data_IF_742500448455
#
_entry.id   IF_742500448455
#
_cell.length_a   1.000
_cell.length_b   1.000
_cell.length_c   1.000
_cell.angle_alpha   90.00
_cell.angle_beta   90.00
_cell.angle_gamma   90.00
#
_symmetry.space_group_name_H-M   'P 1'
#
loop_
_entity.id
_entity.type
_entity.pdbx_description
1 polymer ?
#
# COMPACT_ATOMS: atom_id res chain seq x y z
N UNK A 1 9.18 -23.03 -12.81
CA UNK A 1 9.20 -21.79 -12.05
C UNK A 1 9.32 -20.67 -13.59
N UNK A 2 8.50 -19.98 -13.01
CA UNK A 2 7.61 -18.41 -13.91
C UNK A 2 8.18 -17.11 -13.19
N UNK A 3 7.96 -16.54 -14.30
CA UNK A 3 8.73 -14.85 -13.49
C UNK A 3 8.11 -14.29 -12.77
N UNK A 4 6.45 -14.05 -12.26
CA UNK A 4 6.12 -14.09 -10.81
C UNK A 4 6.43 -14.60 -9.89
N UNK A 5 7.09 -16.20 -10.27
CA UNK A 5 7.91 -17.26 -9.02
C UNK A 5 9.30 -16.53 -8.76
N UNK A 6 9.95 -16.22 -9.92
CA UNK A 6 11.13 -15.30 -9.68
C UNK A 6 11.04 -14.17 -9.31
N UNK A 7 10.56 -13.05 -9.57
CA UNK A 7 9.99 -12.25 -8.40
C UNK A 7 9.50 -12.29 -7.00
N UNK A 8 8.95 -13.72 -6.37
CA UNK A 8 8.90 -13.72 -5.40
C UNK A 8 9.81 -14.59 -4.75
N UNK A 9 10.87 -15.07 -5.31
CA UNK A 9 11.70 -15.56 -4.66
C UNK A 9 12.59 -14.85 -4.21
N UNK A 10 12.86 -13.19 -5.26
CA UNK A 10 13.58 -11.73 -5.22
C UNK A 10 12.90 -11.32 -3.75
N UNK A 11 11.87 -11.74 -3.55
CA UNK A 11 10.78 -10.63 -2.17
C UNK A 11 11.63 -11.58 -1.13
N UNK A 12 11.35 -13.07 -1.72
CA UNK A 12 12.40 -13.91 -0.12
C UNK A 12 13.81 -13.46 0.21
N UNK A 13 14.22 -13.37 -0.81
CA UNK A 13 15.68 -12.60 -0.11
C UNK A 13 15.94 -11.82 0.36
N UNK A 14 14.95 -10.93 0.18
CA UNK A 14 14.84 -9.56 0.60
C UNK A 14 14.49 -9.62 2.59
N UNK A 15 13.29 -10.69 2.48
CA UNK A 15 12.93 -10.95 3.85
C UNK A 15 13.79 -11.76 4.78
N UNK A 16 14.58 -12.36 3.84
CA UNK A 16 15.90 -13.05 4.44
C UNK A 16 16.90 -12.19 4.97
N UNK A 17 17.52 -11.50 4.43
CA UNK A 17 17.95 -10.14 4.72
C UNK A 17 17.64 -9.32 4.97
N UNK A 18 16.35 -9.31 5.64
CA UNK A 18 15.73 -7.85 6.68
C UNK A 18 15.61 -6.62 5.90
N UNK A 19 16.08 -6.60 4.55
CA UNK A 19 16.17 -5.23 3.39
C UNK A 19 15.05 -4.00 3.51
N UNK A 20 15.56 -3.18 3.81
CA UNK A 20 14.23 -2.25 3.58
C UNK A 20 13.68 -2.16 2.40
N UNK A 21 13.29 -3.28 1.26
CA UNK A 21 12.57 -3.23 0.36
C UNK A 21 11.52 -4.20 0.66
N UNK A 22 10.33 -2.86 0.63
CA UNK A 22 9.16 -4.08 1.20
C UNK A 22 8.42 -4.44 -0.34
N UNK A 23 7.48 -5.40 -0.10
CA UNK A 23 6.90 -6.13 -1.36
C UNK A 23 6.61 -5.19 -2.48
N UNK A 24 5.52 -3.61 -1.92
CA UNK A 24 5.11 -2.18 -2.59
C UNK A 24 6.17 -1.63 -3.23
N UNK A 25 7.39 -1.69 -2.52
CA UNK A 25 8.85 -1.17 -3.61
C UNK A 25 8.99 -1.95 -4.39
N UNK A 26 9.04 -3.22 -4.27
CA UNK A 26 9.73 -4.00 -5.49
C UNK A 26 8.41 -4.06 -6.77
N UNK A 27 7.42 -4.14 -6.34
CA UNK A 27 6.12 -4.21 -7.53
C UNK A 27 6.23 -2.56 -8.21
N UNK A 28 6.68 -1.72 -7.20
CA UNK A 28 6.82 -0.18 -8.21
C UNK A 28 8.05 0.02 -9.05
N UNK A 29 9.25 -0.75 -8.20
CA UNK A 29 10.69 -0.91 -9.40
C UNK A 29 10.07 -1.90 -10.44
N UNK A 30 9.43 -3.34 -10.45
CA UNK A 30 8.77 -3.66 -11.82
C UNK A 30 7.84 -2.88 -12.49
N UNK A 31 6.85 -1.56 -12.57
CA UNK A 31 6.59 -0.94 -13.27
C UNK A 31 7.15 0.59 -13.54
N UNK A 32 8.26 0.73 -12.84
CA UNK A 32 8.88 1.76 -13.17
C UNK A 32 9.99 1.37 -14.22
N UNK A 33 9.89 0.02 -14.86
CA UNK A 33 10.77 -0.27 -15.84
C UNK A 33 12.50 -0.88 -15.17
N UNK A 34 12.67 -0.95 -13.80
CA UNK A 34 13.74 -0.99 -13.44
C UNK A 34 13.97 -2.45 -13.04
N UNK A 35 13.10 -3.31 -12.76
CA UNK A 35 13.10 -4.82 -12.84
C UNK A 35 12.48 -5.39 -13.89
N UNK A 36 13.60 -6.02 -14.98
CA UNK A 36 12.53 -6.54 -16.11
C UNK A 36 11.67 -7.53 -15.79
N UNK A 37 10.22 -7.83 -16.24
CA UNK A 37 9.25 -8.56 -15.70
C UNK A 37 8.11 -8.59 -16.60
N UNK A 38 8.02 -7.47 -17.59
CA UNK A 38 7.18 -7.93 -18.60
C UNK A 38 8.13 -7.94 -19.84
N UNK A 39 7.81 -9.17 -21.02
CA UNK A 39 8.62 -9.40 -21.45
C UNK A 39 10.39 -9.35 -21.39
N UNK A 40 10.27 -10.23 -20.10
CA UNK A 40 11.67 -10.17 -19.44
C UNK A 40 12.84 -10.93 -20.63
N UNK A 41 11.93 -12.24 -21.40
CA UNK A 41 12.80 -12.48 -22.61
C UNK A 41 13.67 -11.96 -23.45
N UNK A 42 13.07 -10.36 -23.65
CA UNK A 42 13.63 -9.45 -24.67
C UNK A 42 15.36 -9.41 -23.93
N UNK A 43 15.59 -9.09 -22.75
CA UNK A 43 16.82 -9.29 -22.75
C UNK A 43 18.16 -10.40 -22.50
N UNK A 44 17.11 -11.61 -23.13
CA UNK A 44 18.15 -12.40 -22.89
C UNK A 44 19.13 -12.68 -24.41
N UNK A 45 20.09 -13.23 -24.14
CA UNK A 45 21.56 -13.53 -24.75
C UNK A 45 20.61 -14.15 -26.10
N UNK A 46 20.85 -14.24 -27.71
CA UNK A 46 20.70 -14.54 -28.67
C UNK A 46 20.59 -16.02 -28.60
N UNK A 47 21.73 -16.45 -28.21
CA UNK A 47 21.55 -17.77 -28.07
C UNK A 47 20.85 -18.61 -27.57
N UNK A 48 19.85 -17.81 -26.13
CA UNK A 48 18.90 -18.77 -25.77
C UNK A 48 17.51 -18.38 -26.52
N UNK A 49 17.43 -19.73 -27.26
CA UNK A 49 16.06 -19.49 -28.18
C UNK A 49 14.95 -20.64 -27.63
N UNK A 50 13.82 -19.56 -27.11
CA UNK A 50 12.76 -19.73 -26.86
C UNK A 50 11.50 -20.27 -27.26
N UNK A 51 10.48 -21.15 -27.36
CA UNK A 51 9.77 -21.87 -27.82
C UNK A 51 9.27 -22.39 -27.18
N UNK A 52 7.59 -22.94 -27.80
CA UNK A 52 6.63 -23.43 -27.36
C UNK A 52 6.25 -23.45 -25.68
N UNK A 53 6.65 -23.80 -24.85
CA UNK A 53 6.35 -23.61 -23.25
C UNK A 53 6.84 -22.79 -22.53
N UNK A 54 7.90 -22.19 -23.36
CA UNK A 54 8.84 -20.75 -22.51
C UNK A 54 7.98 -19.80 -22.63
N UNK A 55 7.22 -19.50 -23.66
CA UNK A 55 5.89 -18.85 -24.27
C UNK A 55 5.43 -18.49 -22.55
N UNK A 56 4.82 -19.17 -22.09
CA UNK A 56 4.44 -19.40 -20.86
C UNK A 56 4.71 -19.07 -19.60
N UNK A 57 6.22 -18.88 -19.72
CA UNK A 57 7.19 -18.81 -18.68
C UNK A 57 7.44 -17.18 -18.64
N UNK A 58 8.19 -16.64 -19.78
CA UNK A 58 8.32 -15.48 -19.94
C UNK A 58 7.83 -14.29 -20.68
N UNK A 59 7.12 -14.98 -21.67
CA UNK A 59 6.41 -13.90 -22.21
C UNK A 59 5.16 -13.50 -21.39
N UNK A 60 5.22 -12.73 -20.19
CA UNK A 60 4.12 -12.16 -19.23
C UNK A 60 3.31 -11.02 -19.51
N UNK A 61 2.13 -11.08 -20.51
CA UNK A 61 1.50 -9.44 -20.70
C UNK A 61 0.67 -8.87 -19.80
N UNK A 62 1.19 -8.74 -18.41
CA UNK A 62 0.51 -8.39 -17.53
C UNK A 62 1.39 -7.89 -16.03
N UNK A 63 1.38 -6.64 -15.69
CA UNK A 63 1.59 -6.22 -14.35
C UNK A 63 1.67 -7.01 -13.01
N UNK A 64 2.76 -7.41 -12.41
CA UNK A 64 2.30 -8.31 -11.12
C UNK A 64 1.51 -7.73 -10.06
N UNK A 65 0.23 -8.24 -9.41
CA UNK A 65 -0.21 -7.47 -8.20
C UNK A 65 0.44 -8.12 -6.97
N UNK A 66 0.25 -7.12 -6.03
CA UNK A 66 0.32 -7.68 -4.45
C UNK A 66 0.03 -9.05 -3.81
N UNK A 67 -1.10 -9.51 -4.23
CA UNK A 67 -1.87 -10.59 -3.81
C UNK A 67 -1.41 -12.04 -4.75
N UNK A 68 -0.68 -11.85 -5.59
CA UNK A 68 -0.11 -13.26 -6.62
C UNK A 68 1.17 -13.21 -5.93
N UNK A 69 1.66 -12.36 -6.20
CA UNK A 69 3.24 -12.42 -5.62
C UNK A 69 3.52 -12.59 -4.08
N UNK A 70 2.92 -12.18 -3.36
CA UNK A 70 2.79 -12.18 -1.72
C UNK A 70 2.19 -14.13 -2.00
N UNK A 71 0.86 -14.32 -2.02
CA UNK A 71 0.96 -15.68 -2.32
C UNK A 71 2.05 -16.93 -2.93
N UNK A 72 2.62 -16.36 -4.19
CA UNK A 72 3.45 -17.52 -4.71
C UNK A 72 5.24 -17.21 -3.57
N UNK A 73 5.19 -16.10 -3.19
CA UNK A 73 6.15 -16.23 -1.74
C UNK A 73 5.94 -17.16 -0.63
N UNK A 74 4.68 -17.14 -0.19
CA UNK A 74 4.55 -18.42 0.50
C UNK A 74 4.41 -19.75 0.18
N UNK A 75 3.92 -19.51 -0.90
CA UNK A 75 3.62 -21.18 -2.43
C UNK A 75 5.54 -21.81 -1.85
N UNK A 76 6.59 -20.92 -2.88
CA UNK A 76 7.85 -21.09 -2.62
C UNK A 76 8.66 -21.72 -1.51
N UNK A 77 8.32 -20.84 -0.32
CA UNK A 77 8.81 -20.93 0.95
C UNK A 77 8.70 -22.54 1.56
N UNK A 78 7.48 -22.77 1.55
CA UNK A 78 7.01 -23.80 1.88
C UNK A 78 7.49 -25.20 0.36
N UNK A 79 7.43 -24.88 -0.46
CA UNK A 79 7.91 -25.77 -1.90
C UNK A 79 9.34 -25.97 -1.49
N UNK A 80 10.17 -25.11 -0.91
CA UNK A 80 11.70 -25.31 -0.85
C UNK A 80 11.71 -25.69 0.86
N UNK A 81 10.82 -26.21 1.76
CA UNK A 81 11.00 -26.04 2.97
C UNK A 81 11.75 -25.41 3.82
N UNK A 82 11.48 -24.00 3.62
CA UNK A 82 12.73 -22.94 3.98
C UNK A 82 12.14 -23.12 5.47
N UNK A 83 13.54 -22.86 6.58
CA UNK A 83 13.43 -22.68 8.03
C UNK A 83 12.62 -21.12 8.43
N UNK A 84 12.18 -21.15 9.74
CA UNK A 84 11.63 -19.88 10.09
C UNK A 84 13.43 -18.78 9.79
N UNK A 85 12.68 -17.64 9.64
CA UNK A 85 13.27 -16.48 8.83
C UNK A 85 14.06 -15.76 9.97
N UNK A 86 15.01 -15.16 9.53
CA UNK A 86 15.58 -14.21 10.98
C UNK A 86 14.76 -13.24 11.39
N UNK A 87 14.98 -13.52 12.88
CA UNK A 87 14.21 -12.79 13.32
C UNK A 87 13.57 -10.73 13.40
N UNK A 88 12.66 -10.38 13.49
CA UNK A 88 12.32 -8.69 12.77
C UNK A 88 12.10 -8.22 14.37
N UNK A 89 13.48 -7.17 14.62
CA UNK A 89 13.05 -7.10 15.98
C UNK A 89 13.03 -5.28 15.84
N UNK A 90 12.77 -4.07 16.52
CA UNK A 90 12.78 -2.91 16.27
C UNK A 90 13.16 -1.94 16.01
N UNK A 91 14.70 -2.53 15.79
CA UNK A 91 15.76 -1.93 15.24
C UNK A 91 15.62 -2.58 13.02
N UNK A 92 14.83 -3.42 13.22
CA UNK A 92 14.99 -3.87 11.39
C UNK A 92 14.09 -2.45 10.42
N UNK A 93 13.96 -2.83 9.70
CA UNK A 93 13.24 -1.71 8.75
C UNK A 93 11.96 -2.31 8.25
N UNK A 94 11.85 -3.88 8.21
CA UNK A 94 10.85 -3.87 8.05
C UNK A 94 9.72 -4.09 10.10
N UNK A 95 10.00 -3.42 10.74
CA UNK A 95 9.58 -3.31 11.81
C UNK A 95 8.36 -2.12 11.90
N UNK A 96 6.93 -2.28 12.06
CA UNK A 96 5.78 -1.46 12.17
C UNK A 96 6.54 0.10 12.76
N UNK A 97 7.11 0.19 13.29
CA UNK A 97 7.61 1.37 13.91
C UNK A 97 8.27 2.34 12.65
N UNK A 98 9.63 1.17 12.32
CA UNK A 98 9.93 1.87 11.46
C UNK A 98 9.57 2.48 9.62
N UNK A 99 8.76 2.04 9.38
CA UNK A 99 7.96 1.34 8.54
C UNK A 99 6.25 2.34 8.38
N UNK A 100 6.08 2.90 9.66
CA UNK A 100 4.46 4.20 10.11
C UNK A 100 5.64 5.15 9.44
N UNK A 101 6.75 5.80 9.96
CA UNK A 101 7.47 6.49 10.18
C UNK A 101 7.61 6.91 8.20
N UNK A 102 8.33 5.82 8.23
CA UNK A 102 8.34 6.05 6.50
C UNK A 102 7.57 6.42 5.65
N UNK A 103 6.35 5.63 5.70
CA UNK A 103 4.71 6.21 5.36
C UNK A 103 4.27 7.51 5.56
N UNK A 104 4.38 8.00 6.84
CA UNK A 104 4.03 8.82 7.54
C UNK A 104 5.08 10.19 6.62
N UNK A 105 6.26 10.12 6.54
CA UNK A 105 7.18 10.54 5.65
C UNK A 105 6.57 11.18 3.78
N UNK A 106 6.49 9.68 3.85
CA UNK A 106 6.11 9.35 2.09
C UNK A 106 4.94 10.48 1.82
N UNK A 107 4.25 10.18 2.82
CA UNK A 107 2.49 10.89 2.75
C UNK A 107 2.14 12.52 3.30
N UNK A 108 2.97 12.90 3.40
CA UNK A 108 3.65 14.29 4.00
C UNK A 108 2.91 14.46 5.40
N UNK A 109 2.40 13.72 6.10
CA UNK A 109 2.00 14.02 7.41
C UNK A 109 2.82 14.42 8.47
N UNK A 110 2.67 14.92 10.03
CA UNK A 110 3.42 15.62 10.71
C UNK A 110 4.20 14.36 11.17
N UNK A 111 5.38 14.39 11.58
CA UNK A 111 6.14 13.29 12.18
C UNK A 111 5.85 13.11 13.63
N UNK A 112 5.06 13.88 14.26
CA UNK A 112 4.72 13.65 15.96
C UNK A 112 3.45 12.72 16.20
N UNK A 113 2.83 12.25 14.56
CA UNK A 113 2.33 11.25 14.61
C UNK A 113 3.14 10.03 15.27
N UNK A 114 3.94 9.82 14.87
CA UNK A 114 4.66 8.41 15.14
C UNK A 114 4.94 8.19 16.54
N UNK A 115 4.72 8.78 17.69
CA UNK A 115 4.80 8.05 18.69
C UNK A 115 3.30 7.67 19.30
N UNK A 116 1.91 7.81 18.58
CA UNK A 116 0.80 7.58 18.57
C UNK A 116 1.11 6.27 17.89
N UNK A 117 1.93 6.16 16.14
CA UNK A 117 1.50 4.68 15.65
C UNK A 117 2.23 3.87 16.75
N UNK A 118 3.44 4.21 17.24
CA UNK A 118 4.12 3.11 18.23
C UNK A 118 3.26 2.65 19.51
N UNK A 119 2.81 3.45 19.69
CA UNK A 119 2.08 2.94 20.92
C UNK A 119 0.54 2.12 20.63
N UNK A 120 0.37 2.27 19.47
CA UNK A 120 -0.65 1.42 18.90
C UNK A 120 0.06 0.29 18.53
N UNK A 121 1.07 0.11 17.95
CA UNK A 121 1.91 -1.09 17.65
C UNK A 121 1.74 -1.94 19.34
N UNK A 122 2.31 -1.53 19.82
CA UNK A 122 2.59 -1.81 21.39
C UNK A 122 1.30 -2.40 22.21
N UNK A 123 -0.31 -1.58 22.08
CA UNK A 123 -1.14 -1.64 22.48
C UNK A 123 -1.91 -3.06 21.76
N UNK A 124 -1.29 -3.02 20.45
CA UNK A 124 -2.35 -4.33 19.69
C UNK A 124 -1.27 -5.43 19.76
N UNK A 125 0.22 -5.10 19.87
CA UNK A 125 1.25 -6.67 20.19
C UNK A 125 1.67 -7.11 18.67
N UNK A 126 1.22 -6.15 17.86
CA UNK A 126 1.75 -6.40 16.23
C UNK A 126 3.43 -5.95 15.87
N UNK A 127 4.13 -5.56 17.11
CA UNK A 127 5.39 -5.27 16.85
C UNK A 127 6.18 -6.27 17.22
N UNK A 128 5.40 -7.23 17.92
CA UNK A 128 6.67 -8.90 18.84
C UNK A 128 6.69 -9.48 17.64
N UNK A 129 8.44 -9.84 18.07
CA UNK A 129 9.01 -10.73 17.17
C UNK A 129 8.21 -12.21 16.60
N UNK A 130 7.41 -13.15 17.86
CA UNK A 130 6.65 -13.94 16.88
C UNK A 130 5.64 -13.56 16.10
N UNK A 131 5.12 -12.65 16.39
CA UNK A 131 4.04 -11.78 15.14
C UNK A 131 4.53 -11.54 13.85
N UNK A 132 6.10 -10.81 13.97
CA UNK A 132 6.19 -10.65 12.73
C UNK A 132 7.30 -11.82 12.15
N UNK A 133 7.89 -12.27 12.60
CA UNK A 133 8.53 -13.42 12.21
C UNK A 133 8.25 -14.36 10.76
N UNK A 134 8.71 -14.78 9.24
CA UNK A 134 7.77 -15.27 9.27
C UNK A 134 8.28 -16.80 8.78
N UNK A 135 7.19 -17.52 9.32
CA UNK A 135 7.98 -18.93 9.74
C UNK A 135 6.60 -19.44 8.46
N UNK A 136 7.67 -20.29 7.26
CA UNK A 136 6.65 -20.95 6.62
C UNK A 136 6.45 -22.34 6.82
N UNK A 137 6.90 -23.26 7.62
CA UNK A 137 6.69 -24.70 8.47
C UNK A 137 5.22 -24.57 9.43
N UNK A 138 5.00 -23.19 9.64
CA UNK A 138 4.68 -23.54 11.04
C UNK A 138 2.94 -23.12 10.56
N UNK A 139 2.22 -24.11 11.03
CA UNK A 139 0.65 -24.51 10.56
C UNK A 139 -0.07 -22.69 10.53
N UNK A 140 0.01 -22.50 10.68
CA UNK A 140 -0.36 -20.79 10.71
C UNK A 140 0.95 -19.66 9.81
N UNK A 141 1.23 -20.49 8.98
CA UNK A 141 2.31 -19.68 8.12
C UNK A 141 1.79 -18.78 7.24
N UNK A 142 1.31 -17.87 7.93
CA UNK A 142 1.47 -16.35 7.12
C UNK A 142 2.31 -15.53 7.20
N UNK A 143 3.10 -15.18 5.70
CA UNK A 143 3.90 -14.09 5.77
C UNK A 143 3.30 -12.93 6.66
N UNK A 144 3.80 -11.86 7.12
CA UNK A 144 3.07 -10.78 7.56
C UNK A 144 3.57 -9.44 5.85
N UNK A 145 2.20 -9.02 6.38
CA UNK A 145 2.15 -7.94 4.98
C UNK A 145 2.56 -6.44 5.94
N UNK A 146 3.92 -6.37 5.94
CA UNK A 146 4.69 -5.60 6.67
C UNK A 146 3.71 -3.98 6.36
N UNK A 147 4.10 -4.01 5.29
CA UNK A 147 3.77 -2.27 4.68
C UNK A 147 2.17 -2.09 4.61
N UNK A 148 1.41 -3.22 4.41
CA UNK A 148 0.36 -2.80 5.07
C UNK A 148 -0.33 -2.47 5.89
N UNK A 149 0.08 -3.06 7.11
CA UNK A 149 0.02 -3.19 8.09
C UNK A 149 0.50 -1.62 9.32
N UNK A 150 1.51 -1.39 8.53
CA UNK A 150 2.16 0.07 8.55
C UNK A 150 1.51 0.98 8.44
N UNK A 151 1.01 0.78 7.44
CA UNK A 151 -0.36 1.71 6.69
C UNK A 151 -1.64 1.71 7.35
N UNK A 152 -2.06 0.54 7.72
CA UNK A 152 -2.99 0.03 8.58
C UNK A 152 -3.29 0.91 10.32
N UNK A 153 -2.11 0.68 10.75
CA UNK A 153 -1.80 1.51 11.83
C UNK A 153 -1.91 3.08 11.67
N UNK A 154 -1.46 3.64 10.37
CA UNK A 154 -1.44 4.89 10.23
C UNK A 154 -3.08 5.59 9.94
N UNK A 155 -3.33 5.05 9.13
CA UNK A 155 -4.79 5.04 9.28
C UNK A 155 -5.91 5.19 10.55
N UNK A 156 -5.35 3.94 11.37
CA UNK A 156 -5.97 4.00 12.81
C UNK A 156 -5.90 5.24 13.73
N UNK A 157 -4.45 5.74 13.66
CA UNK A 157 -4.27 6.95 14.14
C UNK A 157 -5.19 7.85 13.82
N UNK A 158 -4.96 8.47 12.32
CA UNK A 158 -5.87 9.06 11.85
C UNK A 158 -7.52 8.93 12.27
N UNK A 159 -7.93 8.23 12.23
CA UNK A 159 -9.20 7.83 13.07
C UNK A 159 -9.36 8.11 14.55
N UNK A 160 -7.81 7.82 14.74
CA UNK A 160 -8.09 8.32 16.35
C UNK A 160 -8.10 10.36 16.34
N UNK A 161 -7.38 10.38 15.57
CA UNK A 161 -7.18 11.89 15.85
C UNK A 161 -8.07 12.55 15.28
N UNK A 162 -8.29 12.51 14.24
CA UNK A 162 -9.10 13.03 13.57
C UNK A 162 -11.03 12.61 13.27
N UNK A 163 -11.39 11.41 13.57
CA UNK A 163 -12.14 10.73 13.31
C UNK A 163 -12.66 10.49 12.27
N UNK A 164 -12.50 11.24 11.51
CA UNK A 164 -12.16 11.28 9.33
C UNK A 164 -14.04 10.28 9.26
N UNK A 165 -14.69 11.58 9.54
CA UNK A 165 -16.14 11.55 9.42
C UNK A 165 -16.84 12.81 8.69
N UNK A 166 -16.31 13.48 7.81
CA UNK A 166 -16.73 14.49 7.01
C UNK A 166 -17.05 15.82 7.89
N UNK A 167 -16.68 15.78 9.04
CA UNK A 167 -17.28 17.11 10.23
C UNK A 167 -15.71 17.34 11.27
N UNK A 168 -15.38 16.07 11.54
CA UNK A 168 -14.36 17.09 12.80
C UNK A 168 -13.37 17.25 12.39
N UNK A 169 -12.72 16.79 11.57
CA UNK A 169 -11.42 16.66 10.29
C UNK A 169 -11.52 18.59 9.99
N UNK A 170 -12.37 18.82 9.37
CA UNK A 170 -12.68 19.76 8.99
C UNK A 170 -12.97 21.14 9.89
N UNK A 171 -13.70 20.78 11.09
CA UNK A 171 -13.92 21.53 12.25
C UNK A 171 -12.81 21.92 12.73
N UNK A 172 -11.28 20.95 12.87
CA UNK A 172 -10.04 20.89 13.69
C UNK A 172 -9.24 21.79 12.33
N UNK A 173 -9.65 21.49 11.35
CA UNK A 173 -8.33 22.60 10.29
C UNK A 173 -9.32 24.02 10.56
N UNK A 174 -10.39 24.15 10.86
CA UNK A 174 -10.78 25.51 10.72
C UNK A 174 -9.85 26.21 12.02
N UNK A 175 -10.22 25.12 12.93
CA UNK A 175 -9.33 25.94 14.30
C UNK A 175 -7.75 26.29 14.45
N UNK A 176 -7.28 25.26 13.74
CA UNK A 176 -5.69 25.32 13.01
C UNK A 176 -5.47 26.21 12.49
N UNK A 177 -6.24 26.96 10.95
CA UNK A 177 -6.24 27.84 9.95
C UNK A 177 -6.40 29.08 11.13
N UNK A 178 -7.23 29.68 11.87
CA UNK A 178 -7.28 30.44 12.69
C UNK A 178 -6.13 31.18 13.62
N UNK A 179 -5.65 29.75 14.16
CA UNK A 179 -4.55 29.65 15.01
C UNK A 179 -3.02 29.85 14.21
N UNK A 180 -3.01 29.43 13.55
CA UNK A 180 -1.60 29.58 12.59
C UNK A 180 -1.54 30.71 11.44
N UNK A 181 -2.98 32.33 11.36
CA UNK A 181 -2.93 33.23 10.90
C UNK A 181 -2.25 34.06 12.17
N UNK A 182 -2.51 33.66 13.31
CA UNK A 182 -2.43 34.56 14.28
C UNK A 182 -1.05 34.28 15.39
N UNK A 183 -0.67 33.13 14.55
CA UNK A 183 0.56 32.60 15.73
C UNK A 183 1.67 32.30 14.50
N UNK A 184 2.36 33.34 13.87
CA UNK A 184 3.50 32.86 12.32
C UNK A 184 4.34 32.93 13.00
N UNK A 185 5.29 33.02 14.57
CA UNK A 185 6.58 32.53 14.52
C UNK A 185 6.60 31.52 15.81
N UNK A 186 5.06 31.17 16.06
CA UNK A 186 4.95 29.47 16.26
C UNK A 186 4.90 27.81 15.40
N UNK A 187 5.17 26.68 15.84
CA UNK A 187 5.11 25.89 15.00
C UNK A 187 3.78 26.19 14.88
N UNK A 188 3.37 25.67 13.48
CA UNK A 188 2.23 25.73 13.17
C UNK A 188 1.32 24.37 13.08
N UNK A 189 -0.11 24.68 13.71
CA UNK A 189 -0.97 23.43 13.70
C UNK A 189 -0.83 22.63 12.32
N UNK A 190 -1.24 21.53 12.69
CA UNK A 190 -1.31 20.65 11.35
C UNK A 190 -3.26 20.99 11.15
N UNK A 191 -2.90 21.53 9.54
CA UNK A 191 -4.44 21.79 9.13
C UNK A 191 -4.42 20.56 7.73
N UNK A 192 -6.06 19.31 8.32
CA UNK A 192 -5.70 18.27 7.55
C UNK A 192 -7.09 18.66 6.37
N UNK A 193 -7.38 20.24 6.33
CA UNK A 193 -7.66 20.63 5.10
C UNK A 193 -6.71 20.99 3.74
N UNK A 194 -5.67 21.59 4.51
CA UNK A 194 -4.76 22.00 3.18
C UNK A 194 -3.83 20.70 2.77
N UNK A 195 -3.50 19.97 4.08
CA UNK A 195 -2.68 18.81 3.59
C UNK A 195 -3.64 17.73 2.64
N UNK A 196 -5.14 17.91 2.76
CA UNK A 196 -5.60 16.82 1.83
C UNK A 196 -5.53 17.59 0.41
N UNK A 197 -5.56 19.23 0.30
CA UNK A 197 -5.62 19.61 -0.55
C UNK A 197 -4.05 19.41 -1.55
N UNK A 198 -3.10 19.26 -1.29
CA UNK A 198 -1.78 19.14 -1.11
C UNK A 198 -1.61 17.49 -1.73
N UNK A 199 -2.58 16.73 -0.75
CA UNK A 199 -1.74 15.48 -1.23
C UNK A 199 -2.84 14.69 -2.40
N UNK A 200 -4.08 15.37 -2.60
CA UNK A 200 -5.03 14.88 -3.84
C UNK A 200 -4.53 15.75 -4.84
N UNK A 201 -3.90 16.98 -5.01
CA UNK A 201 -3.51 17.31 -5.94
C UNK A 201 -2.26 16.44 -6.39
N UNK A 202 -1.21 16.22 -5.66
CA UNK A 202 -0.57 15.36 -6.27
C UNK A 202 -0.13 14.09 -6.10
N UNK A 203 -1.68 13.06 -5.73
CA UNK A 203 -2.13 11.92 -6.21
C UNK A 203 -2.66 12.28 -7.59
N UNK A 204 -3.29 12.82 -7.83
CA UNK A 204 -4.29 13.00 -9.27
C UNK A 204 -3.41 13.54 -10.38
N UNK A 205 -2.28 14.18 -9.82
CA UNK A 205 -0.98 13.99 -10.91
C UNK A 205 -0.35 12.82 -11.19
N UNK A 206 0.07 12.20 -10.62
CA UNK A 206 0.49 11.09 -10.54
C UNK A 206 -0.22 10.11 -11.00
N UNK A 207 -1.36 9.56 -10.77
CA UNK A 207 -2.57 8.79 -10.78
C UNK A 207 -2.55 9.04 -13.06
N UNK A 208 -2.72 10.58 -13.02
CA UNK A 208 -2.71 10.76 -14.57
C UNK A 208 -1.33 10.49 -15.45
N UNK A 209 -0.42 10.80 -14.85
CA UNK A 209 1.02 10.48 -15.37
C UNK A 209 1.22 8.90 -15.43
N UNK A 210 0.85 8.07 -14.20
CA UNK A 210 0.99 6.26 -14.36
C UNK A 210 0.13 5.80 -15.17
N UNK A 211 -1.17 6.28 -15.62
CA UNK A 211 -2.61 5.57 -16.68
C UNK A 211 -2.36 6.05 -18.03
N UNK A 212 -1.43 7.35 -18.29
CA UNK A 212 -0.52 7.77 -19.41
C UNK A 212 0.37 7.13 -20.24
N UNK A 213 1.83 6.80 -18.71
CA UNK A 213 2.59 5.67 -19.10
C UNK A 213 2.13 4.48 -19.17
N UNK A 214 1.06 3.48 -18.48
CA UNK A 214 0.69 2.72 -19.10
C UNK A 214 -0.44 2.40 -20.37
N UNK A 215 -1.16 3.55 -20.97
CA UNK A 215 -1.50 3.47 -21.94
C UNK A 215 -1.02 3.59 -23.29
N UNK A 216 0.27 4.33 -22.66
CA UNK A 216 1.61 4.42 -24.06
C UNK A 216 2.67 3.50 -24.02
N UNK A 217 1.79 1.79 -22.88
CA UNK A 217 3.33 0.73 -22.72
C UNK A 217 3.42 0.34 -24.06
N UNK A 218 4.37 -0.69 -24.13
CA UNK A 218 4.68 -1.25 -25.55
C UNK A 218 4.15 -2.85 -24.77
N UNK A 219 3.15 -3.22 -25.10
CA UNK A 219 2.55 -4.68 -24.84
C UNK A 219 3.39 -5.64 -25.86
N UNK A 220 3.37 -5.32 -26.96
CA UNK A 220 4.18 -6.11 -27.70
C UNK A 220 5.71 -6.48 -28.04
N UNK A 221 6.31 -7.52 -28.03
CA UNK A 221 7.55 -7.88 -28.06
C UNK A 221 7.94 -7.79 -29.07
N UNK A 222 9.37 -6.84 -29.10
CA UNK A 222 10.27 -6.74 -30.29
C UNK A 222 10.81 -7.99 -30.77
N UNK A 223 11.44 -9.04 -30.25
CA UNK A 223 11.33 -10.28 -30.44
C UNK A 223 9.89 -11.53 -30.14
N UNK A 224 9.10 -11.66 -31.35
CA UNK A 224 8.04 -12.56 -31.08
C UNK A 224 8.12 -13.73 -30.36
N UNK A 225 7.37 -14.44 -29.37
CA UNK A 225 7.66 -16.14 -29.58
C UNK A 225 6.22 -16.57 -29.87
N UNK A 226 6.68 -17.71 -30.66
CA UNK A 226 5.93 -18.50 -30.77
C UNK A 226 5.46 -19.95 -30.16
N UNK A 227 4.09 -20.65 -30.45
CA UNK A 227 4.29 -21.86 -29.81
C UNK A 227 4.44 -22.94 -30.53
N UNK A 228 4.76 -23.06 -31.96
CA UNK A 228 5.01 -24.16 -33.03
C UNK A 228 5.49 -22.99 -34.04
N UNK A 229 6.45 -23.81 -34.63
CA UNK A 229 7.20 -23.03 -36.36
C UNK A 229 5.65 -23.06 -37.37
N UNK A 230 4.74 -23.11 -36.76
CA UNK A 230 3.30 -22.77 -38.03
C UNK A 230 2.91 -21.71 -37.20
N UNK A 231 2.81 -21.21 -36.03
CA UNK A 231 2.28 -20.28 -35.66
C UNK A 231 2.84 -19.07 -36.19
N UNK A 232 3.83 -19.19 -36.62
CA UNK A 232 5.43 -18.16 -36.86
C UNK A 232 4.92 -16.81 -37.63
N UNK A 233 4.51 -17.24 -39.11
CA UNK A 233 3.52 -16.47 -39.84
C UNK A 233 2.75 -15.11 -38.80
N UNK A 234 1.78 -16.29 -38.52
CA UNK A 234 0.77 -15.59 -38.05
C UNK A 234 0.63 -15.03 -36.52
N UNK A 235 1.78 -15.08 -36.25
CA UNK A 235 2.11 -14.12 -34.90
C UNK A 235 2.74 -12.92 -35.15
N UNK A 236 3.66 -12.94 -36.56
CA UNK A 236 4.77 -12.21 -37.29
C UNK A 236 3.42 -11.11 -37.76
N UNK A 237 2.09 -11.55 -38.49
CA UNK A 237 1.16 -10.44 -39.01
C UNK A 237 0.35 -10.10 -37.80
N UNK A 238 0.38 -10.33 -36.68
CA UNK A 238 -0.32 -9.45 -35.84
C UNK A 238 0.25 -8.63 -35.04
N UNK A 239 1.72 -8.68 -35.04
CA UNK A 239 2.62 -7.83 -34.33
C UNK A 239 2.70 -6.79 -35.70
N UNK A 240 2.83 -6.83 -36.98
CA UNK A 240 2.65 -5.86 -38.61
C UNK A 240 1.77 -5.07 -37.84
N UNK A 241 0.59 -5.57 -37.94
CA UNK A 241 -1.02 -4.81 -37.18
C UNK A 241 -0.48 -4.04 -36.32
N UNK A 242 -0.30 -4.30 -35.37
CA UNK A 242 -0.40 -3.97 -33.73
C UNK A 242 0.76 -2.42 -33.77
N UNK A 243 1.79 -3.06 -34.69
CA UNK A 243 2.98 -2.09 -34.46
C UNK A 243 2.53 -0.86 -35.90
N UNK A 244 1.83 -1.21 -37.14
CA UNK A 244 1.31 -0.33 -37.57
C UNK A 244 -0.41 0.64 -37.12
N UNK A 245 -0.83 -0.14 -36.18
CA UNK A 245 -2.16 0.57 -35.35
C UNK A 245 -0.91 1.41 -34.49
N UNK A 246 0.11 1.08 -33.69
CA UNK A 246 0.85 2.12 -32.82
C UNK A 246 0.91 3.32 -33.59
N UNK A 247 1.25 3.25 -34.30
CA UNK A 247 2.37 4.26 -35.99
C UNK A 247 1.13 5.12 -35.94
N UNK A 248 -0.01 4.35 -36.03
CA UNK A 248 -1.08 5.90 -36.73
C UNK A 248 -1.99 6.15 -35.14
N UNK A 249 -1.60 5.75 -34.11
CA UNK A 249 -2.06 6.50 -33.05
C UNK A 249 -0.84 7.35 -32.64
N UNK A 250 0.26 6.80 -32.82
CA UNK A 250 1.24 8.06 -32.46
C UNK A 250 2.20 9.38 -33.19
N UNK A 251 0.91 8.91 -34.26
CA UNK A 251 1.12 10.78 -34.76
C UNK A 251 -0.74 11.40 -34.90
N UNK A 252 -1.25 10.67 -33.87
CA UNK A 252 -2.49 11.37 -33.18
C UNK A 252 -2.38 12.17 -31.72
N UNK A 253 -0.86 11.75 -31.38
CA UNK A 253 -0.55 11.76 -30.34
C UNK A 253 0.62 12.94 -29.87
N UNK A 254 0.76 13.95 -29.18
CA UNK A 254 2.09 14.66 -29.14
C UNK A 254 3.06 13.76 -28.93
N UNK A 255 4.39 14.23 -29.39
CA UNK A 255 5.36 13.57 -29.90
C UNK A 255 6.08 13.51 -28.12
N UNK A 256 6.16 12.20 -27.77
CA UNK A 256 6.75 12.19 -25.86
C UNK A 256 8.15 12.57 -25.91
N UNK A 257 8.31 13.48 -25.39
CA UNK A 257 9.89 13.63 -24.50
C UNK A 257 10.63 12.79 -23.99
N UNK A 258 11.59 12.46 -24.52
CA UNK A 258 12.42 11.27 -23.79
C UNK A 258 12.63 11.17 -22.47
N UNK A 259 12.04 10.81 -21.48
CA UNK A 259 12.09 11.13 -20.00
C UNK A 259 12.99 10.45 -19.44
N UNK A 260 14.27 10.32 -19.49
CA UNK A 260 15.53 9.94 -18.64
C UNK A 260 14.63 9.45 -17.58
N UNK A 261 15.29 7.76 -17.44
CA UNK A 261 15.25 7.28 -16.93
C UNK A 261 15.36 7.53 -15.25
N UNK A 262 14.82 7.81 -14.55
CA UNK A 262 15.33 8.85 -13.27
C UNK A 262 15.81 7.34 -12.51
N UNK A 263 16.83 8.06 -11.21
CA UNK A 263 17.41 6.75 -10.79
C UNK A 263 15.85 6.28 -9.81
N UNK A 264 16.37 5.07 -9.14
CA UNK A 264 15.21 4.31 -8.49
C UNK A 264 15.12 5.41 -7.00
N UNK A 265 14.06 5.78 -6.51
CA UNK A 265 13.64 6.25 -5.06
C UNK A 265 13.03 5.57 -4.02
N UNK A 266 13.19 5.72 -3.15
CA UNK A 266 12.35 4.41 -1.82
C UNK A 266 11.29 5.67 -1.53
N UNK A 267 10.99 6.91 -1.96
CA UNK A 267 10.06 7.63 -1.91
C UNK A 267 9.30 7.81 -3.30
N UNK A 268 7.98 7.89 -3.50
CA UNK A 268 7.30 8.26 -4.85
C UNK A 268 6.63 10.06 -4.62
N UNK A 269 6.50 10.60 -3.47
CA UNK A 269 6.44 11.87 -3.11
C UNK A 269 7.71 12.41 -2.80
N UNK A 270 8.21 13.21 -3.17
CA UNK A 270 9.54 14.29 -2.35
C UNK A 270 8.85 15.27 -1.77
N UNK A 271 8.79 16.06 -0.76
CA UNK A 271 8.16 16.81 -0.09
C UNK A 271 9.70 17.73 0.46
N UNK A 272 10.72 18.20 0.25
CA UNK A 272 12.05 18.85 0.90
C UNK A 272 12.40 19.87 -0.25
N UNK A 273 13.25 20.82 0.48
CA UNK A 273 13.05 22.44 0.20
C UNK A 273 13.79 21.99 -1.00
N UNK A 274 13.46 22.86 -2.00
CA UNK A 274 13.47 23.12 -3.57
C UNK A 274 12.38 23.14 -4.22
N UNK A 275 11.43 22.15 -4.09
CA UNK A 275 10.10 22.99 -4.57
C UNK A 275 9.10 24.19 -3.96
N UNK A 276 9.56 25.25 -3.59
CA UNK A 276 9.27 26.61 -3.36
C UNK A 276 7.26 26.48 -3.64
N UNK A 277 7.39 25.16 -4.29
CA UNK A 277 5.37 25.03 -4.42
C UNK A 277 4.59 24.17 -3.62
N UNK A 278 5.30 23.33 -3.17
CA UNK A 278 4.75 22.32 -2.06
C UNK A 278 4.92 22.56 -0.52
N UNK A 279 3.72 22.56 0.25
CA UNK A 279 3.85 22.84 1.65
C UNK A 279 4.35 21.70 2.01
N UNK A 280 5.06 21.68 3.24
CA UNK A 280 5.61 20.38 4.13
C UNK A 280 5.11 20.48 5.41
N UNK A 281 4.34 19.18 5.90
CA UNK A 281 3.40 19.04 7.26
C UNK A 281 4.48 18.63 8.21
N UNK A 282 5.86 17.94 8.19
CA UNK A 282 6.29 16.58 8.42
C UNK A 282 6.51 17.75 9.82
N UNK A 283 6.97 18.56 9.77
CA UNK A 283 7.30 19.91 11.33
C UNK A 283 5.54 20.40 11.87
N UNK A 284 4.82 20.14 11.14
CA UNK A 284 3.35 20.75 12.08
C UNK A 284 2.81 19.80 13.22
N UNK A 285 2.66 20.43 14.25
CA UNK A 285 1.77 20.38 15.40
C UNK A 285 0.72 19.69 16.10
N UNK A 286 0.52 18.80 16.65
CA UNK A 286 -0.52 18.08 17.26
C UNK A 286 -1.35 18.83 18.25
N UNK A 287 -0.96 19.99 18.53
CA UNK A 287 -1.43 20.29 19.90
C UNK A 287 -3.04 21.01 19.62
N UNK A 288 -2.85 21.51 18.66
CA UNK A 288 -4.70 21.83 18.38
C UNK A 288 -5.52 20.61 18.16
N UNK A 289 -5.65 19.58 18.40
CA UNK A 289 -5.77 18.19 18.40
C UNK A 289 -5.97 17.11 19.85
N UNK A 290 -4.42 17.23 20.02
CA UNK A 290 -4.31 16.36 21.69
C UNK A 290 -4.47 16.88 22.64
N UNK A 291 -5.01 16.88 23.79
CA UNK A 291 -5.21 17.72 25.18
C UNK A 291 -4.04 16.90 26.29
N UNK A 292 -3.57 17.66 27.08
CA UNK A 292 -2.37 16.94 28.27
C UNK A 292 -3.79 16.93 29.14
N UNK A 293 -3.18 15.89 29.65
CA UNK A 293 -3.90 15.48 30.95
C UNK A 293 -2.93 14.34 32.10
N UNK A 294 -1.98 15.48 32.59
CA UNK A 294 -1.02 14.87 33.48
C UNK A 294 -0.10 14.71 32.40
N UNK A 295 0.72 13.23 32.61
CA UNK A 295 1.96 13.04 31.98
C UNK A 295 1.51 12.17 30.73
N UNK A 296 0.17 12.02 30.27
CA UNK A 296 -0.51 11.76 29.21
C UNK A 296 -1.01 12.23 27.90
N UNK A 297 -0.63 12.09 27.29
CA UNK A 297 -1.63 13.12 25.98
C UNK A 297 -2.61 11.82 24.98
N UNK A 298 -4.62 13.10 25.52
CA UNK A 298 -5.17 12.13 25.03
C UNK A 298 -5.80 13.30 24.06
N UNK A 299 -6.37 12.62 22.93
CA UNK A 299 -7.34 13.12 21.87
C UNK A 299 -8.12 14.03 22.35
N UNK A 300 -8.76 14.62 21.67
CA UNK A 300 -9.80 15.80 22.01
C UNK A 300 -11.11 14.86 21.68
N UNK A 301 -11.26 14.17 20.86
CA UNK A 301 -11.87 13.57 20.39
C UNK A 301 -12.14 12.24 21.30
N UNK A 302 -13.26 11.89 21.50
CA UNK A 302 -13.30 10.36 22.66
C UNK A 302 -14.22 9.80 21.99
N UNK A 303 -14.94 9.95 20.80
CA UNK A 303 -15.57 8.99 19.78
C UNK A 303 -14.58 8.36 19.36
N UNK A 304 -14.76 7.17 18.41
CA UNK A 304 -14.10 6.08 17.60
C UNK A 304 -15.22 5.72 17.21
N UNK A 305 -15.45 5.36 15.98
CA UNK A 305 -16.19 4.38 14.86
C UNK A 305 -15.52 3.37 14.61
N UNK A 306 -15.80 1.83 14.71
CA UNK A 306 -15.40 1.24 14.13
C UNK A 306 -15.75 0.51 12.48
N UNK A 307 -14.63 0.16 12.09
CA UNK A 307 -14.88 -0.55 10.70
C UNK A 307 -15.33 -1.90 10.59
N UNK A 308 -16.16 -1.76 11.13
CA UNK A 308 -16.76 -3.09 11.62
C UNK A 308 -17.32 -3.71 9.90
N UNK A 309 -17.23 -4.90 9.42
CA UNK A 309 -17.55 -5.63 8.16
C UNK A 309 -19.02 -5.70 9.44
N UNK A 310 -19.77 -5.37 8.92
CA UNK A 310 -21.33 -5.63 9.13
C UNK A 310 -21.52 -7.52 8.82
N UNK A 311 -22.16 -8.00 9.52
CA UNK A 311 -22.32 -9.31 8.89
C UNK A 311 -23.31 -9.44 8.06
N UNK A 312 -23.45 -10.16 7.03
CA UNK A 312 -24.91 -10.31 6.21
C UNK A 312 -26.01 -10.65 6.78
N UNK A 313 -26.75 -10.09 7.92
CA UNK A 313 -27.76 -10.48 8.65
C UNK A 313 -27.27 -11.36 9.96
N UNK A 314 -28.43 -11.94 10.82
CA UNK A 314 -27.96 -12.73 12.04
C UNK A 314 -27.61 -14.25 11.71
N UNK A 315 -27.95 -14.82 10.19
CA UNK A 315 -27.80 -16.13 9.84
C UNK A 315 -26.56 -15.76 8.94
N UNK A 316 -25.83 -15.39 8.52
CA UNK A 316 -25.16 -15.56 7.46
C UNK A 316 -23.70 -15.00 8.03
N UNK A 317 -22.96 -16.08 7.71
CA UNK A 317 -20.97 -16.05 8.11
C UNK A 317 -20.75 -14.96 7.26
N UNK A 318 -21.27 -14.44 5.91
CA UNK A 318 -20.41 -13.64 5.11
C UNK A 318 -20.01 -12.32 5.50
N UNK A 319 -18.82 -12.06 5.89
CA UNK A 319 -18.25 -10.73 6.42
C UNK A 319 -18.63 -9.93 4.74
N UNK A 320 -19.59 -8.52 5.34
CA UNK A 320 -20.23 -7.84 4.28
C UNK A 320 -19.17 -7.32 3.88
N UNK A 321 -18.96 -7.44 2.15
CA UNK A 321 -17.79 -6.43 1.91
C UNK A 321 -17.74 -5.39 1.22
N UNK A 322 -17.02 -5.03 1.65
CA UNK A 322 -16.42 -3.92 0.80
C UNK A 322 -16.82 -2.96 0.83
N UNK A 323 -17.58 -1.71 1.18
CA UNK A 323 -18.48 -0.86 0.01
C UNK A 323 -18.34 0.26 0.59
N UNK A 324 -17.57 1.13 -0.54
CA UNK A 324 -17.20 2.40 -0.19
C UNK A 324 -17.99 3.53 -0.27
N UNK A 325 -19.56 3.49 -0.51
CA UNK A 325 -20.46 4.12 -0.54
C UNK A 325 -20.89 4.22 1.55
N UNK A 326 -20.56 3.51 2.15
CA UNK A 326 -20.90 3.22 3.81
C UNK A 326 -19.91 3.92 4.34
N UNK A 327 -19.09 4.54 3.84
CA UNK A 327 -17.86 5.08 4.34
C UNK A 327 -17.80 6.55 4.12
N UNK A 328 -17.36 7.50 5.14
CA UNK A 328 -16.83 9.22 4.30
C UNK A 328 -16.34 9.09 3.76
N UNK A 329 -16.19 10.30 3.20
CA UNK A 329 -15.21 10.81 1.86
C UNK A 329 -13.55 11.31 2.67
N UNK A 330 -13.49 11.67 3.48
CA UNK A 330 -12.39 11.79 3.84
C UNK A 330 -11.68 10.12 4.12
N UNK A 331 -12.32 9.29 4.90
CA UNK A 331 -11.70 7.96 5.28
C UNK A 331 -11.76 7.46 3.66
N UNK A 332 -12.68 7.41 2.81
CA UNK A 332 -12.26 7.17 1.30
C UNK A 332 -11.30 7.53 0.83
N UNK A 333 -10.58 8.96 1.00
CA UNK A 333 -9.23 9.63 0.53
C UNK A 333 -8.37 9.20 0.98
N UNK A 334 -8.55 8.58 2.55
CA UNK A 334 -7.41 8.16 3.27
C UNK A 334 -6.69 6.61 2.60
N UNK A 335 -7.89 5.83 2.78
CA UNK A 335 -7.64 4.61 2.24
C UNK A 335 -7.48 4.29 0.72
N UNK A 336 -7.62 5.37 -0.29
CA UNK A 336 -7.73 5.32 -1.40
C UNK A 336 -5.76 5.93 -1.65
N UNK A 337 -5.79 6.64 -1.10
CA UNK A 337 -4.21 7.20 -1.45
C UNK A 337 -2.95 6.11 -0.77
N UNK A 338 -3.58 5.64 0.14
CA UNK A 338 -2.62 4.44 0.47
C UNK A 338 -2.63 3.27 -0.09
N UNK A 339 -3.55 2.51 -0.99
CA UNK A 339 -4.34 1.78 -1.52
C UNK A 339 -3.50 1.86 -2.92
N UNK A 340 -3.50 3.09 -3.84
CA UNK A 340 -2.57 3.73 -4.84
C UNK A 340 -1.36 3.41 -4.17
N UNK A 341 -0.64 4.25 -3.27
CA UNK A 341 0.69 3.44 -2.64
C UNK A 341 1.50 2.39 -2.60
N UNK A 342 0.22 1.38 -2.21
CA UNK A 342 1.25 0.42 -1.89
C UNK A 342 0.50 -0.61 -3.20
N UNK A 343 -0.43 0.07 -4.43
CA UNK A 343 -0.32 -0.96 -5.27
C UNK A 343 -1.65 -2.11 -4.87
N UNK A 344 -2.40 -1.97 -3.49
CA UNK A 344 -3.36 -2.76 -3.30
C UNK A 344 -5.19 -2.75 -4.08
N UNK A 345 -5.84 -3.47 -3.37
CA UNK A 345 -7.17 -3.30 -3.16
C UNK A 345 -7.33 -2.32 -2.04
N UNK A 346 -8.34 -1.48 -2.05
CA UNK A 346 -8.64 -0.61 -1.14
C UNK A 346 -9.43 -1.89 0.05
N UNK A 347 -9.92 -2.67 -0.33
CA UNK A 347 -10.98 -3.26 0.32
C UNK A 347 -9.97 -4.19 1.64
N UNK A 348 -8.63 -4.75 0.68
CA UNK A 348 -7.62 -5.45 1.59
C UNK A 348 -6.86 -4.65 2.75
N UNK A 349 -6.76 -3.21 2.17
CA UNK A 349 -6.57 -2.41 3.43
C UNK A 349 -7.32 -2.23 4.16
N UNK A 350 -8.77 -1.92 3.91
CA UNK A 350 -9.46 -1.90 4.62
C UNK A 350 -10.03 -3.44 5.51
N UNK A 351 -9.41 -4.21 4.98
CA UNK A 351 -9.72 -5.82 6.19
C UNK A 351 -8.54 -5.56 6.92
N UNK A 352 -7.12 -5.18 6.70
CA UNK A 352 -6.24 -4.77 7.83
C UNK A 352 -6.68 -4.28 8.69
N UNK A 353 -7.01 -2.88 8.72
CA UNK A 353 -7.34 -2.16 9.79
C UNK A 353 -8.51 -2.43 10.78
N UNK A 354 -9.97 -3.21 10.03
CA UNK A 354 -10.37 -3.71 10.57
C UNK A 354 -9.98 -4.93 11.43
N UNK A 355 -8.89 -5.76 11.07
CA UNK A 355 -8.08 -6.98 12.30
C UNK A 355 -7.44 -5.88 13.09
N UNK A 356 -6.72 -5.22 12.76
CA UNK A 356 -6.17 -4.42 14.07
C UNK A 356 -7.11 -3.85 14.68
N UNK A 357 -8.08 -3.07 14.55
CA UNK A 357 -9.04 -2.51 15.21
C UNK A 357 -9.56 -3.22 16.33
N UNK A 358 -9.67 -4.76 15.50
CA UNK A 358 -10.17 -5.55 16.87
C UNK A 358 -9.12 -6.25 18.13
N UNK A 359 -7.90 -6.03 17.51
CA UNK A 359 -7.34 -6.16 18.40
C UNK A 359 -7.37 -4.84 19.15
N UNK A 360 -7.17 -3.74 18.85
CA UNK A 360 -6.95 -2.49 19.78
C UNK A 360 -8.00 -2.60 20.38
N UNK A 361 -8.99 -2.78 20.19
CA UNK A 361 -10.81 -2.72 20.87
C UNK A 361 -11.53 -4.18 21.05
N UNK A 362 -10.54 -5.16 21.92
CA UNK A 362 -11.12 -6.44 22.34
C UNK A 362 -12.06 -6.19 23.55
N UNK A 363 -12.24 -5.09 23.89
CA UNK A 363 -12.64 -4.76 25.25
C UNK A 363 -14.53 -4.83 24.92
N UNK A 364 -14.31 -4.17 23.15
CA UNK A 364 -15.78 -3.37 22.98
C UNK A 364 -16.52 -4.66 22.36
N UNK A 365 -15.52 -5.34 21.37
CA UNK A 365 -15.74 -6.79 20.64
C UNK A 365 -16.48 -7.90 21.87
N UNK A 366 -15.69 -7.86 22.69
CA UNK A 366 -16.18 -9.06 23.60
C UNK A 366 -17.33 -8.46 24.52
N UNK A 367 -17.56 -7.41 24.63
CA UNK A 367 -18.82 -7.17 25.33
C UNK A 367 -20.60 -7.46 24.44
N UNK A 368 -20.27 -7.11 22.87
CA UNK A 368 -21.19 -7.73 22.00
C UNK A 368 -21.52 -9.17 21.78
N UNK A 369 -20.40 -10.03 22.17
CA UNK A 369 -20.71 -11.37 21.86
C UNK A 369 -20.97 -11.98 23.25
N UNK A 370 -21.09 -11.26 24.42
CA UNK A 370 -22.01 -11.70 25.29
C UNK A 370 -23.73 -11.16 25.33
N UNK A 371 -23.72 -10.04 25.08
CA UNK A 371 -25.12 -9.72 25.01
C UNK A 371 -25.42 -10.45 23.56
N UNK A 372 -25.23 -11.52 23.08
CA UNK A 372 -25.84 -12.34 22.26
C UNK A 372 -26.18 -13.68 22.36
N UNK A 373 -25.17 -14.07 23.75
CA UNK A 373 -25.56 -14.78 24.14
C UNK A 373 -26.74 -15.13 25.56
N UNK A 374 -26.84 -14.02 25.92
CA UNK A 374 -27.93 -13.54 26.86
C UNK A 374 -29.19 -13.91 26.10
N UNK A 375 -29.78 -14.04 24.91
CA UNK A 375 -31.04 -14.29 24.54
C UNK A 375 -31.84 -15.46 24.64
N UNK A 376 -30.98 -16.70 24.97
CA UNK A 376 -31.77 -17.75 25.03
C UNK A 376 -31.74 -18.54 25.95
N UNK A 377 -32.72 -17.69 26.67
CA UNK A 377 -33.17 -18.39 27.90
C UNK A 377 -34.71 -17.79 28.37
N UNK A 378 -35.25 -17.50 27.65
CA UNK A 378 -37.31 -18.01 28.21
C UNK A 378 -37.77 -17.71 27.47
N UNK A 379 -38.72 -18.73 27.02
CA UNK A 379 -40.09 -19.06 26.71
C UNK A 379 -39.92 -20.34 26.82
#
# INVERSE_FOLDING_TARGET
MTVPRTLALCYLSLLWQRETITLSDLLRLVEEGHIPYIHAFQRFPEEMKLYGRDKGIFAIESWPTYEDIYKKTIEIAKFLDLPRFPDITEDCYLHPNILCMKYLMEVNLPDEMNDLTCQVVKMTGIGEVDFLTFDPIAKMAKTVKYDVQAVAIIVIVLKLLFLLDDNLEWTLSNIAEKYNEKNKEDKPWFDFRKWYQVMKRSIDEKKQKWEEARAKYLWKSEKPLYHSSIDKGVVYKRREMVVNLQKQFSTLVDSVPTVEKKRPSSFQFNWTEGDSTRTCFHGHGLQGILKKKGQSLTTKNSLYWLSTQKFCRSYCKHVTTYEESNFSRSYQFIINLFSFLLRIKTSSLHEEVSLIEKRLFKAKYSKTKKKSRSRKGRK
#
